data_IF_078802011721
#
_entry.id   IF_078802011721
#
_cell.length_a   1.000
_cell.length_b   1.000
_cell.length_c   1.000
_cell.angle_alpha   90.00
_cell.angle_beta   90.00
_cell.angle_gamma   90.00
#
_symmetry.space_group_name_H-M   'P 1'
#
loop_
_entity.id
_entity.type
_entity.pdbx_description
1 polymer ?
#
# COMPACT_ATOMS: atom_id res chain seq x y z
N UNK A 1 -16.46 -9.44 -25.44
CA UNK A 1 -16.05 -9.14 -24.29
C UNK A 1 -16.51 -8.94 -23.06
N UNK A 2 -17.11 -9.78 -22.14
CA UNK A 2 -17.96 -10.15 -21.69
C UNK A 2 -17.42 -10.38 -19.81
N UNK A 3 -15.91 -10.89 -20.26
CA UNK A 3 -15.24 -11.40 -19.03
C UNK A 3 -14.27 -10.55 -18.31
N UNK A 4 -13.53 -9.44 -19.14
CA UNK A 4 -12.81 -8.34 -18.87
C UNK A 4 -13.81 -7.53 -17.85
N UNK A 5 -14.86 -7.05 -17.86
CA UNK A 5 -16.23 -6.49 -17.62
C UNK A 5 -16.06 -7.29 -15.92
N UNK A 6 -16.70 -8.13 -15.62
CA UNK A 6 -16.36 -8.86 -14.36
C UNK A 6 -15.50 -8.89 -13.76
N UNK A 7 -14.00 -9.37 -14.20
CA UNK A 7 -13.20 -8.86 -13.70
C UNK A 7 -12.60 -7.69 -12.73
N UNK A 8 -12.65 -6.79 -13.94
CA UNK A 8 -12.49 -5.47 -13.02
C UNK A 8 -13.91 -4.90 -11.77
N UNK A 9 -14.58 -5.47 -11.91
CA UNK A 9 -15.84 -5.18 -11.04
C UNK A 9 -15.68 -5.76 -9.87
N UNK A 10 -15.19 -7.27 -10.22
CA UNK A 10 -14.69 -8.37 -8.92
C UNK A 10 -13.41 -7.63 -7.96
N UNK A 11 -12.47 -7.31 -9.13
CA UNK A 11 -11.46 -6.46 -8.19
C UNK A 11 -11.50 -5.38 -7.81
N UNK A 12 -12.56 -4.01 -8.25
CA UNK A 12 -12.94 -3.00 -7.57
C UNK A 12 -13.40 -3.10 -6.13
N UNK A 13 -14.33 -4.12 -6.22
CA UNK A 13 -15.08 -4.64 -4.91
C UNK A 13 -14.06 -5.02 -3.86
N UNK A 14 -12.90 -5.69 -3.86
CA UNK A 14 -11.87 -6.78 -3.42
C UNK A 14 -11.11 -5.35 -2.90
N UNK A 15 -10.83 -4.93 -3.95
CA UNK A 15 -10.04 -3.28 -3.39
C UNK A 15 -10.79 -2.30 -2.70
N UNK A 16 -11.60 -2.45 -2.36
CA UNK A 16 -12.97 -1.49 -1.63
C UNK A 16 -12.62 -1.74 -0.01
N UNK A 17 -13.22 -3.38 -0.30
CA UNK A 17 -13.15 -3.71 1.23
C UNK A 17 -11.72 -3.69 1.77
N UNK A 18 -10.42 -4.01 0.92
CA UNK A 18 -9.02 -4.27 1.71
C UNK A 18 -8.91 -2.46 2.19
N UNK A 19 -9.39 -1.74 1.63
CA UNK A 19 -9.28 0.02 2.00
C UNK A 19 -9.80 0.53 2.86
N UNK A 20 -11.24 -0.12 3.11
CA UNK A 20 -12.29 0.34 3.89
C UNK A 20 -12.43 0.54 5.09
N UNK A 21 -11.30 -0.70 5.93
CA UNK A 21 -11.63 -0.92 6.91
C UNK A 21 -10.32 -0.03 7.66
N UNK A 22 -9.63 0.99 7.23
CA UNK A 22 -8.85 1.85 7.79
C UNK A 22 -9.63 3.05 8.30
N UNK A 23 -10.44 3.38 9.37
CA UNK A 23 -10.79 4.19 9.79
C UNK A 23 -11.55 4.36 10.98
N UNK A 24 -10.70 4.46 12.74
CA UNK A 24 -11.15 5.44 13.87
C UNK A 24 -10.26 5.12 14.29
N UNK A 25 -9.56 7.29 14.01
CA UNK A 25 -9.17 7.56 15.65
C UNK A 25 -10.01 8.08 16.41
N UNK A 26 -10.44 7.45 17.42
CA UNK A 26 -10.84 7.71 18.60
C UNK A 26 -9.77 9.01 19.21
N UNK A 27 -10.13 10.35 18.87
CA UNK A 27 -9.48 11.24 20.35
C UNK A 27 -9.96 11.31 21.14
N UNK A 28 -9.29 10.57 22.38
CA UNK A 28 -9.20 10.34 23.25
C UNK A 28 -8.76 11.16 24.59
N UNK A 29 -9.51 12.76 24.66
CA UNK A 29 -9.06 13.47 25.78
C UNK A 29 -9.31 12.82 27.22
N UNK A 30 -8.36 12.77 28.07
CA UNK A 30 -8.52 12.17 29.12
C UNK A 30 -7.22 12.19 29.67
N UNK A 31 -6.57 12.66 30.93
CA UNK A 31 -5.18 12.31 31.10
C UNK A 31 -4.94 10.75 31.53
N UNK A 32 -4.04 10.05 31.27
CA UNK A 32 -3.49 8.89 32.17
C UNK A 32 -2.61 7.98 31.16
N UNK A 33 -1.58 8.17 31.64
CA UNK A 33 -0.45 7.87 31.36
C UNK A 33 -0.18 6.98 30.11
N UNK A 34 0.60 7.29 29.04
CA UNK A 34 0.60 6.15 28.30
C UNK A 34 1.30 5.32 28.31
N UNK A 35 0.83 3.95 28.44
CA UNK A 35 1.50 2.60 28.45
C UNK A 35 1.87 2.36 26.94
N UNK A 36 3.20 2.60 26.24
CA UNK A 36 3.32 2.48 25.17
C UNK A 36 3.38 0.79 24.73
N UNK A 37 1.86 1.12 23.79
CA UNK A 37 1.61 -0.20 23.15
C UNK A 37 2.42 -0.21 22.09
N UNK A 38 3.77 -0.89 22.10
CA UNK A 38 4.54 -1.53 21.26
C UNK A 38 3.30 -2.14 20.13
N UNK A 39 2.80 -2.00 19.20
CA UNK A 39 2.70 -2.44 18.24
C UNK A 39 4.03 -3.08 17.43
N UNK A 40 4.48 -4.12 18.31
CA UNK A 40 5.41 -4.92 17.49
C UNK A 40 4.18 -5.88 16.61
N UNK A 41 4.59 -5.39 15.54
CA UNK A 41 4.31 -6.30 14.39
C UNK A 41 5.03 -7.70 14.75
N UNK A 42 3.57 -8.75 15.14
CA UNK A 42 4.74 -10.06 15.01
C UNK A 42 5.20 -9.89 13.86
N UNK A 43 6.69 -10.09 13.81
CA UNK A 43 7.26 -10.73 12.88
C UNK A 43 6.82 -11.91 12.61
N UNK A 44 5.92 -12.10 11.76
CA UNK A 44 5.82 -13.47 10.55
C UNK A 44 7.07 -13.87 10.37
N UNK A 45 7.39 -14.93 11.24
CA UNK A 45 8.63 -15.32 10.91
C UNK A 45 8.27 -16.26 9.57
N UNK A 46 8.95 -16.10 8.66
CA UNK A 46 8.39 -16.41 7.19
C UNK A 46 8.93 -17.78 6.94
N UNK A 47 7.90 -18.47 7.79
CA UNK A 47 8.11 -20.23 8.03
C UNK A 47 8.94 -20.41 6.44
N UNK A 48 9.96 -20.83 6.23
CA UNK A 48 10.93 -21.29 5.44
C UNK A 48 9.98 -21.87 4.24
N UNK A 49 9.70 -20.92 3.21
CA UNK A 49 9.59 -21.63 2.00
C UNK A 49 10.62 -22.21 1.22
N UNK A 50 10.72 -23.96 1.44
CA UNK A 50 11.16 -24.48 0.72
C UNK A 50 11.95 -24.07 -0.51
N UNK A 51 13.63 -24.27 -0.55
CA UNK A 51 14.38 -23.15 -1.67
C UNK A 51 14.28 -23.58 -3.22
N UNK A 52 13.13 -23.67 -3.77
CA UNK A 52 12.73 -24.58 -4.37
C UNK A 52 11.96 -23.86 -5.25
N UNK A 53 11.59 -22.66 -4.88
CA UNK A 53 10.15 -21.95 -6.10
C UNK A 53 10.50 -20.57 -6.10
N UNK A 54 11.72 -20.12 -7.22
CA UNK A 54 12.32 -18.98 -7.69
C UNK A 54 11.28 -18.80 -8.73
N UNK A 55 10.29 -19.51 -9.32
CA UNK A 55 10.13 -19.69 -10.60
C UNK A 55 8.80 -19.73 -11.26
N UNK A 56 8.19 -18.11 -10.34
CA UNK A 56 6.69 -17.30 -11.13
C UNK A 56 6.86 -16.13 -11.06
N UNK A 57 6.06 -15.65 -12.25
CA UNK A 57 5.97 -13.95 -12.73
C UNK A 57 5.88 -12.92 -11.63
N UNK A 58 5.12 -13.86 -10.44
CA UNK A 58 5.08 -12.47 -9.58
C UNK A 58 6.36 -12.61 -8.34
N UNK A 59 6.59 -14.02 -8.56
CA UNK A 59 8.24 -13.95 -7.94
C UNK A 59 9.22 -13.00 -8.51
N UNK A 60 9.30 -13.51 -9.57
CA UNK A 60 10.30 -12.52 -10.61
C UNK A 60 9.83 -10.78 -10.10
N UNK A 61 8.92 -10.40 -10.56
CA UNK A 61 8.79 -9.04 -10.31
C UNK A 61 8.45 -8.42 -8.65
N UNK A 62 8.77 -9.19 -8.04
CA UNK A 62 8.21 -8.99 -6.52
C UNK A 62 10.24 -8.44 -6.27
N UNK A 63 11.14 -9.85 -7.36
CA UNK A 63 12.34 -9.20 -6.53
C UNK A 63 12.50 -8.13 -7.34
N UNK A 64 12.24 -7.79 -8.85
CA UNK A 64 12.93 -6.87 -9.39
C UNK A 64 12.43 -5.42 -8.99
N UNK A 65 11.29 -5.59 -8.20
CA UNK A 65 10.67 -4.35 -7.33
C UNK A 65 11.21 -4.94 -6.10
N UNK A 66 12.31 -4.96 -5.54
CA UNK A 66 13.16 -4.95 -4.67
C UNK A 66 11.87 -5.33 -3.46
N UNK A 67 11.25 -6.04 -3.41
CA UNK A 67 10.36 -6.82 -2.49
C UNK A 67 10.58 -8.08 -1.18
N UNK A 68 12.03 -8.32 -2.16
CA UNK A 68 12.39 -9.27 -1.22
C UNK A 68 13.89 -9.54 -2.32
N UNK A 69 15.13 -10.03 -1.22
CA UNK A 69 16.35 -10.49 -1.75
C UNK A 69 16.78 -11.58 -0.96
N UNK A 70 17.78 -12.04 -1.83
CA UNK A 70 18.52 -13.23 -1.69
C UNK A 70 19.99 -12.70 -0.32
N UNK A 71 20.19 -13.04 0.86
CA UNK A 71 21.02 -12.80 1.24
C UNK A 71 22.64 -13.14 1.15
N UNK A 72 23.81 -13.21 1.30
CA UNK A 72 24.89 -14.12 1.41
C UNK A 72 24.67 -15.34 1.61
N UNK A 73 23.79 -16.01 2.72
CA UNK A 73 23.77 -17.47 3.50
C UNK A 73 22.94 -17.85 2.01
N UNK A 74 22.09 -17.05 1.20
CA UNK A 74 21.16 -17.76 0.13
C UNK A 74 19.75 -17.62 0.63
N UNK A 75 19.33 -17.17 2.09
CA UNK A 75 17.78 -16.89 2.52
C UNK A 75 17.13 -16.02 2.01
N UNK A 76 16.15 -16.23 1.59
CA UNK A 76 15.08 -14.86 0.85
C UNK A 76 14.85 -13.83 1.70
N UNK A 77 15.19 -12.97 1.93
CA UNK A 77 14.78 -11.68 3.50
C UNK A 77 13.84 -10.37 2.31
N UNK A 78 13.01 -10.57 3.15
CA UNK A 78 11.78 -9.28 2.55
C UNK A 78 12.38 -7.76 2.90
N UNK A 79 11.89 -7.08 1.87
CA UNK A 79 12.68 -5.89 2.23
C UNK A 79 11.48 -5.01 2.53
N UNK A 80 11.51 -4.57 4.37
CA UNK A 80 10.26 -3.68 4.62
C UNK A 80 10.95 -1.83 4.25
N UNK A 81 9.67 -1.49 4.30
CA UNK A 81 9.95 0.46 3.91
C UNK A 81 9.08 0.86 5.37
N UNK A 82 9.73 1.79 5.26
CA UNK A 82 9.49 3.03 6.47
C UNK A 82 8.47 4.19 5.94
N UNK A 83 7.15 3.54 6.50
CA UNK A 83 6.16 4.54 5.97
C UNK A 83 6.52 6.52 6.42
N UNK A 84 7.04 6.61 7.70
CA UNK A 84 7.44 8.05 7.72
C UNK A 84 8.71 8.58 6.59
N UNK A 85 9.61 7.89 6.24
CA UNK A 85 10.27 8.09 4.58
C UNK A 85 9.49 7.99 3.44
N UNK A 86 8.02 7.86 3.27
CA UNK A 86 7.52 7.56 2.01
C UNK A 86 6.44 8.50 2.45
N UNK A 87 5.98 9.52 3.17
CA UNK A 87 4.43 10.24 3.72
C UNK A 87 4.86 11.18 4.20
N UNK A 88 5.63 10.78 5.02
CA UNK A 88 6.57 11.86 6.17
C UNK A 88 6.93 13.23 5.80
N UNK A 89 6.59 14.24 6.75
CA UNK A 89 6.71 15.61 6.14
C UNK A 89 8.21 15.89 6.75
N UNK A 90 9.23 14.89 7.37
CA UNK A 90 10.49 14.86 7.79
C UNK A 90 11.60 14.66 6.76
N UNK A 91 11.83 15.12 5.88
CA UNK A 91 13.25 14.80 5.29
C UNK A 91 14.48 15.08 6.25
N UNK A 92 15.18 13.99 6.61
CA UNK A 92 16.18 14.19 7.37
C UNK A 92 15.93 14.66 8.91
N UNK A 93 14.77 14.16 9.57
CA UNK A 93 15.23 14.23 10.69
C UNK A 93 15.91 12.76 11.26
N UNK A 94 17.11 12.81 12.26
CA UNK A 94 17.86 12.32 12.87
C UNK A 94 16.65 10.74 12.97
N UNK A 95 17.61 9.44 12.38
CA UNK A 95 17.02 7.95 12.49
C UNK A 95 16.03 7.83 11.46
N UNK A 96 15.57 8.69 10.65
CA UNK A 96 14.67 8.45 9.56
C UNK A 96 15.61 8.44 8.27
N UNK A 97 15.45 6.81 7.85
CA UNK A 97 15.60 7.33 6.19
C UNK A 97 15.01 8.06 5.39
N UNK A 98 15.78 8.18 4.70
CA UNK A 98 15.07 9.07 3.07
C UNK A 98 14.68 8.17 2.47
N UNK A 99 14.02 9.04 1.56
CA UNK A 99 12.56 8.52 0.51
C UNK A 99 13.54 7.02 -0.20
N UNK A 100 14.79 7.88 -0.83
CA UNK A 100 15.02 7.12 -1.86
C UNK A 100 15.92 5.46 -1.61
N UNK A 101 16.15 5.87 -0.09
CA UNK A 101 16.73 4.51 0.75
C UNK A 101 15.36 3.05 0.65
N UNK A 102 14.03 3.61 0.35
CA UNK A 102 12.99 2.77 0.05
C UNK A 102 12.98 2.30 -1.25
N UNK A 103 12.64 0.46 -1.01
CA UNK A 103 12.47 -0.77 -1.60
C UNK A 103 11.36 -0.23 -3.40
N UNK A 104 12.27 -0.39 -4.43
CA UNK A 104 11.45 0.12 -5.33
C UNK A 104 9.80 0.10 -5.17
N UNK A 105 9.48 -1.28 -4.83
CA UNK A 105 7.85 -1.62 -5.18
C UNK A 105 7.33 -0.41 -3.94
N UNK A 106 7.81 -0.30 -2.99
CA UNK A 106 7.33 0.47 -1.93
C UNK A 106 7.18 2.21 -2.50
N UNK A 107 8.33 2.77 -3.26
CA UNK A 107 8.29 4.13 -4.32
C UNK A 107 7.21 3.89 -5.12
N UNK A 108 7.35 2.92 -5.97
CA UNK A 108 6.04 2.46 -6.78
C UNK A 108 4.62 2.93 -6.25
N UNK A 109 4.11 1.84 -4.94
CA UNK A 109 3.00 2.21 -4.64
C UNK A 109 2.71 3.99 -4.17
N UNK A 110 3.84 4.24 -3.22
CA UNK A 110 3.77 5.98 -3.56
C UNK A 110 3.09 6.73 -4.62
N UNK A 111 3.42 6.56 -5.66
CA UNK A 111 3.17 7.03 -6.90
C UNK A 111 1.40 6.88 -7.26
N UNK A 112 1.56 5.34 -7.12
CA UNK A 112 0.10 4.98 -7.42
C UNK A 112 -0.95 5.32 -5.94
N UNK A 113 -0.38 5.86 -5.41
CA UNK A 113 -1.39 5.87 -4.61
C UNK A 113 -1.56 7.57 -4.68
N UNK A 114 -0.59 8.23 -5.09
CA UNK A 114 -0.91 10.17 -5.20
C UNK A 114 -1.72 9.86 -6.72
N UNK A 115 -1.49 9.00 -7.55
CA UNK A 115 -2.44 9.22 -8.80
C UNK A 115 -3.93 9.04 -8.35
N UNK A 116 -3.87 7.68 -7.85
CA UNK A 116 -5.14 7.37 -7.11
C UNK A 116 -5.83 8.44 -6.40
N UNK A 117 -5.57 9.02 -5.79
CA UNK A 117 -5.51 10.29 -4.56
C UNK A 117 -6.67 11.50 -5.09
N UNK A 118 -5.29 12.01 -6.32
CA UNK A 118 -5.68 13.03 -7.62
C UNK A 118 -7.00 12.48 -8.39
N UNK A 119 -7.22 11.49 -8.51
CA UNK A 119 -8.05 10.55 -9.47
C UNK A 119 -9.46 10.34 -8.62
N UNK A 120 -9.57 10.58 -7.75
CA UNK A 120 -10.41 9.86 -6.84
C UNK A 120 -11.08 11.52 -6.76
N UNK A 121 -10.24 12.57 -6.30
CA UNK A 121 -10.91 14.21 -6.39
C UNK A 121 -11.56 14.38 -8.51
N UNK A 122 -10.64 14.05 -9.21
CA UNK A 122 -11.42 14.38 -10.27
C UNK A 122 -12.90 13.63 -10.68
N UNK A 123 -12.86 12.35 -10.25
CA UNK A 123 -14.43 11.15 -10.60
C UNK A 123 -15.43 12.09 -9.60
N UNK A 124 -15.00 12.91 -8.53
CA UNK A 124 -15.99 13.41 -7.33
C UNK A 124 -16.63 14.26 -8.14
N UNK A 125 -16.22 14.93 -9.21
CA UNK A 125 -16.69 15.84 -10.11
C UNK A 125 -17.16 15.62 -11.03
N UNK A 126 -16.34 14.82 -12.10
CA UNK A 126 -16.66 14.32 -13.56
C UNK A 126 -18.05 13.46 -13.38
N UNK A 127 -17.47 12.50 -12.54
CA UNK A 127 -18.86 11.56 -12.23
C UNK A 127 -20.43 12.15 -12.05
N UNK A 128 -20.60 13.24 -11.11
CA UNK A 128 -22.13 13.86 -10.98
C UNK A 128 -22.04 14.98 -12.04
N UNK A 129 -21.30 15.59 -12.04
CA UNK A 129 -21.50 16.49 -13.57
C UNK A 129 -22.01 15.70 -14.89
N UNK A 130 -21.43 14.74 -14.98
CA UNK A 130 -21.80 13.92 -16.64
C UNK A 130 -23.16 13.24 -15.70
N UNK A 131 -23.38 12.51 -14.75
CA UNK A 131 -25.14 12.29 -14.10
C UNK A 131 -26.23 13.09 -14.69
N UNK A 132 -25.51 14.45 -14.38
CA UNK A 132 -26.28 15.39 -14.00
C UNK A 132 -26.08 16.09 -15.56
N UNK A 133 -25.31 16.11 -16.91
CA UNK A 133 -25.54 16.50 -17.98
C UNK A 133 -26.60 15.23 -18.92
N UNK A 134 -26.45 13.68 -18.52
CA UNK A 134 -27.24 12.44 -19.30
C UNK A 134 -28.57 12.47 -18.73
N UNK A 135 -28.84 12.77 -17.30
CA UNK A 135 -29.82 12.59 -16.97
C UNK A 135 -30.11 13.48 -15.73
N UNK A 136 -29.45 14.51 -15.71
CA UNK A 136 -30.34 15.96 -15.02
C UNK A 136 -31.09 15.96 -15.53
N UNK A 137 -32.16 16.87 -14.61
CA UNK A 137 -33.52 17.46 -15.64
C UNK A 137 -33.38 18.54 -16.47
N UNK A 138 -34.06 17.63 -17.72
CA UNK A 138 -35.08 18.45 -18.19
C UNK A 138 -36.24 17.40 -17.99
#
# INVERSE_FOLDING_TARGET
>A
MRNFRKAALAGATAAAIAFGTTAVATAQTETATPAATTTATPIKEVERPDTKATGGSSTKLGHDLEAWTVDEDGNVVANGADGRALFGSSDNAQGVPSFESQPAWAKAFFGVSIFAAVSALIGLVVGPAYNFVVFGPF
#
